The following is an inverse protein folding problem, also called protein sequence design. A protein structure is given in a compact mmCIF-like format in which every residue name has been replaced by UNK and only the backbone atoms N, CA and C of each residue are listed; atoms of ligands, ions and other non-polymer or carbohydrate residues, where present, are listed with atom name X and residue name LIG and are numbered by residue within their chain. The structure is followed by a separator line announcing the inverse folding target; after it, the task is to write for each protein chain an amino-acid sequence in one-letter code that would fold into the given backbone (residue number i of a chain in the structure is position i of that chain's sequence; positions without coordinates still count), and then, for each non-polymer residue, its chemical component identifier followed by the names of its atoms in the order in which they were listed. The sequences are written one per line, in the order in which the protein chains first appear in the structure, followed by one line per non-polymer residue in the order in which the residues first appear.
data_IF_097230838961
#
_entry.id   IF_097230838961
#
_cell.length_a   1.000
_cell.length_b   1.000
_cell.length_c   1.000
_cell.angle_alpha   90.00
_cell.angle_beta   90.00
_cell.angle_gamma   90.00
#
_symmetry.space_group_name_H-M   'P 1'
#
loop_
_entity.id
_entity.type
_entity.pdbx_description
1 polymer ?
#
# COMPACT_ATOMS: atom_id res chain seq x y z
N UNK A 1 16.84 22.72 23.43
CA UNK A 1 17.79 21.74 23.06
C UNK A 1 17.39 20.27 23.21
N UNK A 2 16.30 20.03 22.64
CA UNK A 2 15.28 19.00 23.54
C UNK A 2 14.89 17.77 22.41
N UNK A 3 14.88 18.50 20.92
CA UNK A 3 14.29 17.61 19.84
C UNK A 3 15.14 15.91 19.87
N UNK A 4 16.58 16.01 20.24
CA UNK A 4 17.42 15.24 20.50
C UNK A 4 16.75 13.71 21.05
N UNK A 5 15.93 13.83 22.09
CA UNK A 5 15.65 12.47 22.96
C UNK A 5 13.82 12.15 21.91
N UNK A 6 13.69 12.70 21.15
CA UNK A 6 12.15 12.01 20.54
C UNK A 6 12.43 11.04 19.42
N UNK A 7 11.55 10.47 19.38
CA UNK A 7 11.85 9.52 18.27
C UNK A 7 11.56 10.29 16.85
N UNK A 8 12.53 9.34 15.90
CA UNK A 8 12.64 9.87 14.76
C UNK A 8 11.57 9.48 13.54
N UNK A 9 10.48 9.12 13.96
CA UNK A 9 9.49 8.50 13.07
C UNK A 9 8.93 9.43 11.74
N UNK A 10 9.50 8.86 10.66
CA UNK A 10 9.38 9.56 9.07
C UNK A 10 7.87 10.24 8.80
N UNK A 11 6.95 9.14 9.13
CA UNK A 11 5.60 9.31 8.76
C UNK A 11 4.81 10.14 9.32
N UNK A 12 5.10 10.00 10.48
CA UNK A 12 3.88 10.48 11.45
C UNK A 12 4.65 10.68 12.25
N UNK A 13 4.66 12.45 13.04
CA UNK A 13 5.45 13.11 14.27
C UNK A 13 5.17 12.07 15.47
N UNK A 14 6.29 11.35 15.96
CA UNK A 14 6.22 11.16 17.22
C UNK A 14 6.87 11.47 18.89
N UNK A 15 5.76 11.58 19.81
CA UNK A 15 6.76 12.40 20.71
C UNK A 15 7.22 11.33 22.06
N UNK A 16 6.55 10.25 21.61
CA UNK A 16 7.78 8.95 22.57
C UNK A 16 9.27 9.25 22.34
N UNK A 17 9.50 9.24 23.85
CA UNK A 17 11.24 9.06 23.78
C UNK A 17 12.08 8.00 23.26
N UNK A 18 13.44 8.28 22.36
CA UNK A 18 14.09 7.09 21.95
C UNK A 18 14.82 6.16 23.06
N UNK A 19 14.84 5.56 22.86
CA UNK A 19 15.08 4.10 23.35
C UNK A 19 16.67 3.67 23.52
N UNK A 20 17.28 3.28 24.57
CA UNK A 20 18.72 3.03 24.58
C UNK A 20 19.22 1.71 24.53
N UNK A 21 19.96 1.61 23.54
CA UNK A 21 21.08 0.56 23.25
C UNK A 21 21.50 -0.34 24.10
N UNK A 22 21.95 -1.03 24.28
CA UNK A 22 22.57 -2.09 25.67
C UNK A 22 24.13 -1.00 25.78
N UNK A 23 24.95 -0.16 24.39
CA UNK A 23 25.79 0.21 24.65
C UNK A 23 25.95 2.12 25.22
N UNK A 24 24.53 2.07 25.87
CA UNK A 24 24.13 3.26 25.96
C UNK A 24 23.80 4.43 24.66
N UNK A 25 23.94 4.24 23.31
CA UNK A 25 23.62 4.79 22.19
C UNK A 25 22.02 5.16 22.11
N UNK A 26 21.56 6.36 21.83
CA UNK A 26 20.12 6.08 21.24
C UNK A 26 19.65 5.42 19.94
N UNK A 27 18.92 4.47 20.10
CA UNK A 27 18.20 4.54 18.79
C UNK A 27 17.35 5.59 18.28
N UNK A 28 17.04 5.64 17.19
CA UNK A 28 16.66 6.58 15.87
C UNK A 28 15.30 6.48 16.62
N UNK A 29 14.34 5.42 16.99
CA UNK A 29 13.05 4.94 17.41
C UNK A 29 12.51 4.99 18.60
N UNK A 30 11.59 5.18 19.09
CA UNK A 30 10.81 4.85 20.28
C UNK A 30 10.56 3.13 20.38
N UNK A 31 10.10 2.64 21.66
CA UNK A 31 9.88 1.09 21.80
C UNK A 31 8.63 1.02 20.38
N UNK A 32 7.58 1.62 20.99
CA UNK A 32 6.47 0.70 20.17
C UNK A 32 7.51 1.12 18.27
N UNK A 33 7.80 2.15 17.84
CA UNK A 33 7.99 1.88 16.26
C UNK A 33 8.89 1.19 16.19
N UNK A 34 9.77 0.81 17.39
CA UNK A 34 11.07 -0.63 17.02
C UNK A 34 9.97 -1.88 16.74
N UNK A 35 9.34 -1.77 17.82
CA UNK A 35 8.52 -3.30 18.00
C UNK A 35 7.51 -3.64 16.18
N UNK A 36 7.17 -2.16 15.90
CA UNK A 36 6.44 -2.30 14.73
C UNK A 36 7.41 -2.55 13.02
N UNK A 37 8.49 -2.04 13.55
CA UNK A 37 9.90 -1.75 12.71
C UNK A 37 9.94 -3.77 12.11
N UNK A 38 10.18 -4.29 13.40
CA UNK A 38 10.44 -5.77 13.63
C UNK A 38 9.41 -6.68 13.15
N UNK A 39 8.08 -6.21 13.30
CA UNK A 39 7.10 -7.26 12.93
C UNK A 39 6.95 -7.16 11.30
N UNK A 40 6.86 -5.79 10.74
CA UNK A 40 7.58 -5.30 9.09
C UNK A 40 8.54 -6.47 8.55
N UNK A 41 9.63 -6.39 9.45
CA UNK A 41 10.95 -7.37 9.01
C UNK A 41 10.82 -8.41 8.92
N UNK A 42 9.73 -9.07 10.08
CA UNK A 42 9.65 -10.75 10.06
C UNK A 42 8.79 -11.39 8.86
N UNK A 43 7.49 -9.67 8.25
CA UNK A 43 6.54 -10.42 7.56
C UNK A 43 7.87 -10.32 5.82
N UNK A 44 8.51 -9.27 6.08
CA UNK A 44 9.00 -9.59 4.34
C UNK A 44 9.53 -10.24 4.40
N UNK A 45 10.88 -10.97 5.63
CA UNK A 45 11.64 -12.17 5.62
C UNK A 45 10.49 -13.25 5.28
N UNK A 46 9.15 -13.11 5.74
CA UNK A 46 8.67 -15.13 5.63
C UNK A 46 8.50 -14.69 4.27
N UNK A 47 7.48 -13.52 3.66
CA UNK A 47 7.58 -13.51 2.22
C UNK A 47 8.87 -13.77 1.11
N UNK A 48 10.18 -13.44 1.39
CA UNK A 48 11.02 -13.39 1.05
C UNK A 48 11.52 -14.56 0.97
N UNK A 49 11.37 -15.28 1.70
CA UNK A 49 11.67 -16.94 2.20
C UNK A 49 10.70 -17.96 1.40
N UNK A 50 9.47 -17.05 0.99
CA UNK A 50 8.22 -18.18 0.15
C UNK A 50 8.90 -17.99 -1.19
N UNK A 51 9.03 -16.34 -1.74
CA UNK A 51 8.91 -16.47 -2.96
C UNK A 51 10.57 -17.27 -3.31
N UNK A 52 11.72 -17.05 -2.92
CA UNK A 52 12.52 -18.25 -3.01
C UNK A 52 12.39 -19.57 -2.89
N UNK A 53 11.61 -20.00 -1.68
CA UNK A 53 11.02 -21.90 -2.17
C UNK A 53 10.44 -21.81 -3.68
N UNK A 54 9.38 -20.91 -4.28
CA UNK A 54 9.25 -20.85 -5.41
C UNK A 54 9.94 -20.95 -6.46
N UNK A 55 10.88 -19.84 -6.44
CA UNK A 55 11.79 -19.81 -7.49
C UNK A 55 12.69 -21.17 -7.44
N UNK A 56 12.68 -21.98 -6.69
CA UNK A 56 13.71 -23.33 -6.32
C UNK A 56 12.79 -23.91 -6.94
N UNK A 57 11.58 -24.16 -6.34
CA UNK A 57 10.63 -25.80 -7.10
C UNK A 57 10.39 -25.46 -8.35
N UNK A 58 10.53 -24.15 -8.64
CA UNK A 58 10.07 -24.33 -10.11
C UNK A 58 11.34 -23.79 -11.44
N UNK A 59 12.09 -24.76 -12.01
CA UNK A 59 13.42 -24.26 -12.74
C UNK A 59 12.80 -23.87 -13.43
N UNK A 60 12.72 -22.89 -13.85
CA UNK A 60 12.74 -22.09 -15.48
C UNK A 60 11.38 -21.65 -15.54
N UNK A 61 10.87 -20.30 -15.25
CA UNK A 61 10.65 -19.74 -15.91
C UNK A 61 10.64 -18.23 -15.53
N UNK A 62 11.00 -17.03 -15.88
CA UNK A 62 11.87 -15.66 -16.40
C UNK A 62 11.04 -15.10 -14.90
N UNK A 63 10.95 -13.72 -14.29
CA UNK A 63 9.48 -13.15 -13.43
C UNK A 63 9.78 -11.65 -14.71
N UNK A 64 8.42 -12.50 -15.72
CA UNK A 64 7.34 -11.14 -16.09
C UNK A 64 7.32 -10.59 -14.51
N UNK A 65 7.31 -9.30 -14.23
CA UNK A 65 7.19 -8.73 -13.18
C UNK A 65 6.32 -7.69 -12.87
N UNK A 66 4.64 -8.35 -13.26
CA UNK A 66 3.39 -8.36 -13.36
C UNK A 66 1.96 -9.14 -13.13
N UNK A 67 2.45 -10.50 -12.45
CA UNK A 67 1.26 -11.41 -11.74
C UNK A 67 1.04 -10.58 -10.13
N UNK A 68 -0.18 -9.64 -10.02
CA UNK A 68 -0.92 -9.81 -8.51
C UNK A 68 -1.13 -10.71 -8.04
N UNK A 69 -0.82 -11.31 -6.66
CA UNK A 69 -1.21 -12.44 -5.81
C UNK A 69 -2.77 -12.19 -6.19
N UNK A 70 -3.23 -14.01 -5.89
CA UNK A 70 -4.43 -14.11 -6.07
C UNK A 70 -5.65 -13.76 -5.13
N UNK A 71 -5.02 -12.63 -4.30
CA UNK A 71 -5.87 -11.76 -2.88
C UNK A 71 -6.29 -10.80 -3.00
N UNK A 72 -4.80 -10.29 -4.08
CA UNK A 72 -4.95 -8.84 -4.40
C UNK A 72 -6.37 -8.66 -5.82
N UNK A 73 -6.09 -9.78 -6.60
CA UNK A 73 -7.29 -9.83 -7.42
C UNK A 73 -8.89 -10.27 -7.25
N UNK A 74 -8.62 -10.66 -6.01
CA UNK A 74 -10.34 -11.24 -5.42
C UNK A 74 -10.58 -9.54 -4.81
N UNK A 75 -9.87 -8.95 -4.04
CA UNK A 75 -10.28 -7.84 -3.46
C UNK A 75 -10.71 -6.52 -4.49
N UNK A 76 -9.80 -6.49 -5.68
CA UNK A 76 -9.79 -5.76 -6.80
C UNK A 76 -11.31 -5.99 -7.43
N UNK A 77 -11.55 -7.22 -7.64
CA UNK A 77 -12.83 -7.77 -7.98
C UNK A 77 -14.35 -7.28 -6.92
N UNK A 78 -13.99 -7.83 -6.07
CA UNK A 78 -14.91 -7.39 -5.29
C UNK A 78 -15.33 -5.62 -4.82
N UNK A 79 -14.41 -5.16 -4.95
CA UNK A 79 -14.31 -3.64 -4.93
C UNK A 79 -15.49 -3.44 -6.55
N UNK A 80 -14.77 -3.72 -7.69
CA UNK A 80 -15.51 -3.62 -8.91
C UNK A 80 -16.88 -3.85 -8.53
N UNK A 81 -17.02 -5.33 -7.85
CA UNK A 81 -18.45 -5.84 -7.95
C UNK A 81 -19.50 -4.55 -6.94
N UNK A 82 -18.78 -4.06 -6.01
CA UNK A 82 -19.42 -2.97 -4.99
C UNK A 82 -20.17 -2.16 -5.68
N UNK A 83 -19.41 -1.27 -6.28
CA UNK A 83 -20.47 0.00 -7.20
C UNK A 83 -21.50 -0.32 -8.20
N UNK A 84 -21.55 -1.93 -8.85
CA UNK A 84 -22.48 -2.34 -9.29
C UNK A 84 -23.89 -2.60 -9.08
N UNK A 85 -24.61 -1.93 -7.84
CA UNK A 85 -25.77 -2.04 -7.98
C UNK A 85 -26.73 -1.06 -8.36
N UNK A 86 -27.85 -1.42 -8.39
CA UNK A 86 -28.74 -0.74 -9.46
C UNK A 86 -29.27 0.58 -9.28
N UNK A 87 -28.63 1.34 -10.16
CA UNK A 87 -29.61 2.58 -11.06
C UNK A 87 -30.26 2.06 -11.97
N UNK A 88 -31.75 1.72 -11.34
CA UNK A 88 -32.87 1.29 -12.54
C UNK A 88 -32.93 2.40 -13.59
N UNK A 89 -32.75 1.95 -14.86
CA UNK A 89 -33.90 2.01 -16.02
C UNK A 89 -32.73 1.85 -17.13
N UNK A 90 -33.36 0.69 -18.21
CA UNK A 90 -32.99 0.90 -19.16
C UNK A 90 -31.94 1.20 -20.58
N UNK A 91 -30.80 0.77 -21.18
CA UNK A 91 -30.95 0.68 -22.25
C UNK A 91 -29.53 -0.05 -22.83
N UNK A 92 -29.52 -0.84 -23.12
CA UNK A 92 -28.22 -1.45 -24.08
C UNK A 92 -28.09 -0.45 -24.84
N UNK A 93 -26.89 0.16 -24.74
CA UNK A 93 -26.14 0.50 -25.67
C UNK A 93 -24.39 1.42 -25.16
N UNK A 94 -24.04 0.48 -26.24
CA UNK A 94 -22.45 1.08 -26.81
C UNK A 94 -22.30 2.74 -26.27
N UNK A 95 -21.82 3.17 -25.47
CA UNK A 95 -21.78 4.68 -25.42
C UNK A 95 -19.98 5.16 -25.20
N UNK A 96 -19.21 4.91 -26.02
CA UNK A 96 -18.29 5.96 -26.06
C UNK A 96 -18.48 7.64 -25.37
N UNK A 97 -17.61 7.09 -24.42
CA UNK A 97 -17.75 8.16 -23.55
C UNK A 97 -17.57 9.97 -24.09
N UNK A 98 -18.80 10.48 -24.59
CA UNK A 98 -18.63 11.87 -24.88
C UNK A 98 -19.32 12.63 -23.77
N UNK A 99 -18.08 13.32 -23.04
CA UNK A 99 -18.66 13.54 -21.84
C UNK A 99 -19.72 15.20 -22.40
N UNK A 100 -20.44 15.53 -21.39
CA UNK A 100 -21.44 16.61 -21.87
C UNK A 100 -21.16 18.00 -21.70
N UNK A 101 -21.70 18.90 -22.59
CA UNK A 101 -21.08 20.03 -22.63
C UNK A 101 -21.06 20.82 -21.67
N UNK A 102 -22.05 20.87 -20.69
CA UNK A 102 -21.82 21.53 -18.73
C UNK A 102 -20.77 20.56 -18.55
N UNK A 103 -20.12 19.07 -18.19
CA UNK A 103 -18.48 18.95 -17.49
C UNK A 103 -17.62 19.19 -18.22
N UNK A 104 -17.67 19.80 -19.48
CA UNK A 104 -16.41 20.64 -20.37
C UNK A 104 -16.74 21.64 -19.93
N UNK A 105 -17.87 22.47 -19.89
CA UNK A 105 -17.44 23.71 -19.20
C UNK A 105 -16.78 23.92 -17.67
N UNK A 106 -17.24 22.49 -16.61
CA UNK A 106 -16.75 22.52 -15.46
C UNK A 106 -15.05 22.40 -15.31
N UNK A 107 -14.57 21.55 -16.25
CA UNK A 107 -13.19 21.35 -16.39
C UNK A 107 -12.21 22.92 -16.79
N UNK A 108 -12.96 23.38 -17.87
CA UNK A 108 -12.27 24.34 -18.36
C UNK A 108 -12.64 26.25 -17.18
N UNK A 109 -13.23 25.56 -16.41
CA UNK A 109 -13.55 26.82 -14.93
C UNK A 109 -12.54 26.52 -13.81
N UNK A 110 -11.63 25.06 -13.57
CA UNK A 110 -10.39 24.98 -13.13
C UNK A 110 -9.43 24.55 -13.53
N UNK A 111 -8.95 25.06 -14.67
CA UNK A 111 -7.81 25.75 -15.39
C UNK A 111 -7.82 27.24 -15.63
#
# INVERSE_FOLDING_TARGET
MEESLRCKYTYKPCLNPRTTKKNGDLHMLCDYHRDKANEVQKTHAKKRKMRRALENASPQLAPTSLTMDAIELAYLEAILNAHEAPSTTATSSTSTTHLTDEEYAILFELF
#
